data_IF_882553358775
#
_entry.id   IF_882553358775
#
_cell.length_a   1.000
_cell.length_b   1.000
_cell.length_c   1.000
_cell.angle_alpha   90.00
_cell.angle_beta   90.00
_cell.angle_gamma   90.00
#
_symmetry.space_group_name_H-M   'P 1'
#
loop_
_entity.id
_entity.type
_entity.pdbx_description
1 polymer ?
#
# COMPACT_ATOMS: atom_id res chain seq x y z
N UNK A 1 28.72 -17.99 -35.40
CA UNK A 1 29.73 -17.88 -34.73
C UNK A 1 29.46 -16.10 -34.17
N UNK A 2 28.49 -15.69 -33.47
CA UNK A 2 28.30 -14.50 -33.02
C UNK A 2 28.49 -14.73 -31.55
N UNK A 3 29.42 -13.12 -31.96
CA UNK A 3 29.59 -12.50 -30.27
C UNK A 3 28.54 -11.78 -29.73
N UNK A 4 28.07 -12.39 -28.41
CA UNK A 4 27.18 -11.40 -27.54
C UNK A 4 28.14 -10.39 -27.05
N UNK A 5 27.75 -8.79 -27.59
CA UNK A 5 28.39 -8.04 -26.95
C UNK A 5 27.34 -7.81 -26.03
N UNK A 6 28.21 -7.90 -24.44
CA UNK A 6 27.83 -7.36 -22.68
C UNK A 6 27.83 -6.20 -22.65
N UNK A 7 26.68 -5.47 -22.60
CA UNK A 7 26.58 -4.15 -22.06
C UNK A 7 26.78 -4.82 -20.46
N UNK A 8 27.51 -3.69 -19.84
CA UNK A 8 28.11 -3.27 -18.50
C UNK A 8 27.09 -2.03 -18.27
N UNK A 9 25.85 -2.49 -17.75
CA UNK A 9 25.23 -1.12 -17.44
C UNK A 9 25.89 -0.47 -16.22
N UNK A 10 26.66 0.69 -15.63
CA UNK A 10 27.47 0.97 -14.56
C UNK A 10 26.38 1.37 -13.15
N UNK A 11 26.79 0.47 -12.45
CA UNK A 11 26.12 0.95 -11.33
C UNK A 11 27.24 1.84 -10.50
N UNK A 12 26.93 3.11 -10.05
CA UNK A 12 27.31 3.64 -9.20
C UNK A 12 28.07 3.28 -7.81
N UNK A 13 28.97 3.48 -7.15
CA UNK A 13 29.59 2.92 -6.21
C UNK A 13 28.86 3.74 -4.91
N UNK A 14 28.06 3.13 -3.78
CA UNK A 14 27.69 3.69 -2.20
C UNK A 14 26.84 2.61 -2.10
N UNK A 15 27.33 2.12 -0.56
CA UNK A 15 26.53 0.82 -0.13
C UNK A 15 25.54 1.55 0.69
N UNK A 16 24.47 0.96 0.27
CA UNK A 16 22.98 0.96 0.88
C UNK A 16 23.23 -0.93 1.24
N UNK A 17 22.66 -1.61 2.71
CA UNK A 17 22.86 -2.50 3.06
C UNK A 17 21.35 -3.14 2.14
N UNK A 18 21.77 -3.37 1.35
CA UNK A 18 20.27 -4.16 0.01
C UNK A 18 20.51 -5.81 0.78
N UNK A 19 19.37 -5.89 1.48
CA UNK A 19 18.78 -7.30 1.37
C UNK A 19 19.54 -7.84 -0.08
N UNK A 20 19.73 -9.39 -0.17
CA UNK A 20 20.29 -9.74 -1.85
C UNK A 20 19.23 -10.11 -2.25
N UNK A 21 19.55 -8.68 -3.21
CA UNK A 21 18.21 -8.41 -4.49
C UNK A 21 19.28 -9.97 -5.65
N UNK A 22 17.87 -10.81 -5.74
CA UNK A 22 17.85 -11.68 -6.80
C UNK A 22 17.61 -11.50 -8.00
N UNK A 23 18.00 -11.08 -9.27
CA UNK A 23 17.46 -10.21 -9.98
C UNK A 23 16.40 -11.13 -10.62
N UNK A 24 16.17 -12.47 -10.71
CA UNK A 24 15.49 -13.60 -11.50
C UNK A 24 14.28 -13.50 -10.09
N UNK A 25 13.81 -12.93 -9.12
CA UNK A 25 12.75 -13.32 -8.34
C UNK A 25 11.69 -12.47 -8.94
N UNK A 26 10.71 -13.15 -8.98
CA UNK A 26 9.23 -12.38 -9.07
C UNK A 26 8.55 -12.55 -8.42
N UNK A 27 7.88 -11.54 -7.68
CA UNK A 27 7.11 -11.62 -6.38
C UNK A 27 5.62 -11.17 -6.62
N UNK A 28 4.51 -12.08 -6.03
CA UNK A 28 3.37 -12.34 -6.18
C UNK A 28 3.00 -10.68 -5.95
N UNK A 29 3.21 -10.39 -5.10
CA UNK A 29 2.71 -9.54 -3.57
C UNK A 29 4.10 -8.48 -3.35
N UNK A 30 3.60 -7.68 -2.87
CA UNK A 30 4.50 -6.46 -2.54
C UNK A 30 4.13 -5.31 -1.77
N UNK A 31 4.42 -5.23 -0.10
CA UNK A 31 3.89 -4.26 0.14
C UNK A 31 4.98 -3.27 -0.09
N UNK A 32 4.32 -1.85 0.22
CA UNK A 32 5.15 -0.28 -0.09
C UNK A 32 4.38 0.47 0.83
N UNK A 33 5.54 1.07 1.59
CA UNK A 33 5.39 2.43 2.42
C UNK A 33 6.49 3.39 2.50
N UNK A 34 5.87 4.82 2.24
CA UNK A 34 6.94 5.67 2.69
C UNK A 34 7.06 6.85 3.88
N UNK A 35 7.49 6.96 4.19
CA UNK A 35 7.93 8.08 5.46
C UNK A 35 7.84 9.63 4.55
N UNK A 36 7.80 10.87 4.38
CA UNK A 36 7.39 11.96 3.49
C UNK A 36 7.66 12.94 4.95
N UNK A 37 8.53 13.95 4.70
CA UNK A 37 9.10 15.12 4.81
C UNK A 37 8.34 15.92 3.94
N UNK A 38 8.47 17.46 4.61
CA UNK A 38 7.66 18.70 3.76
C UNK A 38 9.10 19.31 3.34
N UNK A 39 8.72 19.83 2.13
CA UNK A 39 9.49 20.72 0.97
C UNK A 39 8.54 21.94 0.68
N UNK A 40 9.39 22.80 -0.42
CA UNK A 40 8.66 24.08 -0.70
C UNK A 40 8.55 25.14 0.49
N UNK A 41 8.19 26.31 -0.04
CA UNK A 41 7.96 27.23 0.92
C UNK A 41 7.30 26.92 2.37
N UNK A 42 6.53 26.38 2.49
CA UNK A 42 5.33 26.20 2.89
C UNK A 42 5.19 24.47 3.87
N UNK A 43 6.55 23.81 3.32
CA UNK A 43 6.40 22.71 4.07
C UNK A 43 5.06 21.63 3.18
N UNK A 44 4.56 21.69 2.42
CA UNK A 44 3.08 21.45 1.65
C UNK A 44 3.68 20.44 0.88
N UNK A 45 4.77 20.28 0.27
CA UNK A 45 5.44 19.30 -0.68
C UNK A 45 5.64 17.81 0.01
N UNK A 46 5.09 17.09 -0.26
CA UNK A 46 5.46 15.45 0.26
C UNK A 46 6.89 15.21 -0.71
N UNK A 47 7.78 14.75 -0.20
CA UNK A 47 9.39 14.47 -0.41
C UNK A 47 9.52 13.13 0.59
N UNK A 48 9.85 11.97 -0.54
CA UNK A 48 10.47 10.54 0.28
C UNK A 48 11.40 11.17 0.55
N UNK A 49 11.81 10.48 2.17
CA UNK A 49 12.76 10.38 3.01
C UNK A 49 12.85 9.26 3.58
N UNK A 50 12.25 8.38 3.75
CA UNK A 50 12.57 6.73 3.73
C UNK A 50 11.60 6.15 3.02
N UNK A 51 11.75 4.73 2.82
CA UNK A 51 11.06 4.05 2.09
C UNK A 51 11.05 2.49 2.57
N UNK A 52 10.11 1.78 2.37
CA UNK A 52 9.83 0.41 3.11
C UNK A 52 9.38 -0.62 1.59
N UNK A 53 9.91 -1.45 1.18
CA UNK A 53 9.01 -2.83 0.59
C UNK A 53 9.62 -3.77 1.56
N UNK A 54 8.25 -4.81 1.38
CA UNK A 54 8.11 -6.28 1.97
C UNK A 54 7.45 -7.29 1.36
N UNK A 55 8.14 -8.55 0.93
CA UNK A 55 7.07 -9.98 0.53
C UNK A 55 6.32 -9.92 1.35
N UNK A 56 5.65 -10.70 0.21
CA UNK A 56 4.15 -11.62 1.38
C UNK A 56 4.59 -12.20 2.14
N UNK A 57 5.88 -12.81 2.52
CA UNK A 57 6.21 -13.48 3.52
C UNK A 57 6.84 -12.41 4.54
N UNK A 58 6.66 -11.37 4.65
CA UNK A 58 7.32 -9.92 5.50
C UNK A 58 8.83 -9.88 5.41
N UNK A 59 9.38 -10.94 4.72
CA UNK A 59 10.86 -10.23 4.47
C UNK A 59 11.12 -8.85 3.76
N UNK A 60 11.70 -8.06 4.05
CA UNK A 60 12.34 -6.85 3.89
C UNK A 60 13.09 -6.89 2.47
N UNK A 61 12.42 -6.27 1.32
CA UNK A 61 13.27 -6.37 0.03
C UNK A 61 13.99 -5.18 0.02
N UNK A 62 13.43 -4.00 0.66
CA UNK A 62 14.20 -2.81 0.61
C UNK A 62 13.82 -2.23 1.80
N UNK A 63 14.72 -1.01 2.61
CA UNK A 63 14.19 -0.35 3.73
C UNK A 63 15.81 0.57 3.76
N UNK A 64 15.12 1.82 3.11
CA UNK A 64 16.38 2.95 2.68
C UNK A 64 16.29 4.43 3.41
N UNK A 65 16.80 4.86 3.59
CA UNK A 65 16.58 6.59 3.41
C UNK A 65 16.65 7.31 2.18
N UNK A 66 16.56 8.17 2.03
CA UNK A 66 16.27 8.94 0.29
C UNK A 66 16.83 10.24 0.19
N UNK A 67 17.55 10.44 -0.43
CA UNK A 67 18.40 11.85 -0.48
C UNK A 67 17.49 12.53 -1.28
N UNK A 68 16.91 13.76 -0.29
CA UNK A 68 15.82 14.50 -0.86
C UNK A 68 15.45 15.37 -2.02
N UNK A 69 15.13 15.26 -3.11
CA UNK A 69 15.30 16.10 -3.98
C UNK A 69 14.94 17.60 -4.08
N UNK A 70 14.56 17.93 -3.02
CA UNK A 70 14.67 19.40 -3.09
C UNK A 70 14.49 19.74 -1.33
N UNK A 71 15.04 20.63 -1.09
CA UNK A 71 15.44 21.68 0.19
C UNK A 71 14.44 20.75 1.57
N UNK A 72 14.39 20.40 2.77
CA UNK A 72 13.77 19.81 3.39
C UNK A 72 13.63 21.26 4.48
N UNK A 73 12.06 21.90 4.12
CA UNK A 73 12.06 22.62 5.41
C UNK A 73 10.52 22.50 6.79
N UNK A 74 10.02 21.20 6.36
CA UNK A 74 9.55 20.36 7.74
C UNK A 74 9.92 19.42 7.95
N UNK A 75 10.96 18.56 8.86
CA UNK A 75 11.09 17.21 9.20
C UNK A 75 9.63 16.17 8.93
N UNK A 76 8.63 16.94 9.68
CA UNK A 76 7.41 16.01 10.90
C UNK A 76 7.39 15.27 11.88
N UNK A 77 9.16 15.84 12.52
CA UNK A 77 10.04 15.08 13.54
C UNK A 77 8.82 13.82 14.65
N UNK A 78 7.52 14.70 14.75
CA UNK A 78 6.61 14.23 15.80
C UNK A 78 6.13 12.71 14.96
N UNK A 79 5.94 12.40 13.46
CA UNK A 79 5.54 11.34 13.13
C UNK A 79 6.78 10.99 11.96
N UNK A 80 7.37 11.24 11.55
CA UNK A 80 8.77 10.25 11.23
C UNK A 80 9.91 10.22 11.65
N UNK A 81 10.20 10.90 12.65
CA UNK A 81 11.76 10.75 13.68
C UNK A 81 12.93 11.26 12.89
N UNK A 82 12.39 11.54 11.49
CA UNK A 82 13.93 11.33 10.03
C UNK A 82 14.53 13.47 11.00
N UNK A 83 15.76 12.93 11.20
CA UNK A 83 17.00 13.86 11.49
C UNK A 83 17.98 14.51 10.16
N UNK A 84 17.93 15.34 10.07
CA UNK A 84 19.11 15.77 8.78
C UNK A 84 20.51 14.97 8.89
N UNK A 85 21.03 14.22 10.05
CA UNK A 85 22.10 13.19 9.89
C UNK A 85 21.72 11.98 8.94
N UNK A 86 20.77 11.74 9.40
CA UNK A 86 20.19 10.26 8.68
C UNK A 86 19.84 10.07 6.80
N UNK A 87 20.38 11.46 6.30
CA UNK A 87 20.41 11.65 5.06
C UNK A 87 22.32 11.57 4.61
N UNK A 88 22.47 11.73 5.65
CA UNK A 88 24.38 11.56 5.36
C UNK A 88 24.72 10.19 4.20
N UNK A 89 24.89 10.20 3.32
CA UNK A 89 25.16 9.04 2.63
C UNK A 89 24.21 8.08 2.15
N UNK A 90 23.18 8.56 2.29
CA UNK A 90 21.52 7.98 2.01
C UNK A 90 21.68 7.83 -0.11
N UNK A 91 21.36 7.12 -0.11
CA UNK A 91 21.04 6.93 -1.39
C UNK A 91 20.39 7.53 -2.57
N UNK A 92 20.76 8.23 -3.53
CA UNK A 92 19.82 9.34 -4.54
C UNK A 92 19.00 9.03 -4.57
N UNK A 93 17.28 9.65 -4.89
CA UNK A 93 16.32 9.41 -5.07
C UNK A 93 16.42 8.60 -6.44
N UNK A 94 16.86 9.03 -7.58
CA UNK A 94 17.18 8.33 -9.15
C UNK A 94 17.56 6.08 -8.82
N UNK A 95 18.83 6.34 -7.31
CA UNK A 95 19.04 5.13 -7.41
C UNK A 95 18.01 4.60 -6.78
N UNK A 96 17.28 5.27 -5.68
CA UNK A 96 16.12 4.37 -5.02
C UNK A 96 14.67 4.16 -5.97
N UNK A 97 14.78 5.02 -6.36
CA UNK A 97 13.41 5.07 -7.41
C UNK A 97 13.43 3.83 -8.42
N UNK A 98 14.88 3.74 -9.19
CA UNK A 98 14.94 2.58 -9.86
C UNK A 98 15.10 1.56 -9.50
N UNK A 99 15.27 0.83 -8.03
CA UNK A 99 15.66 -0.25 -7.34
C UNK A 99 13.96 -0.86 -7.20
N UNK A 100 13.20 0.31 -6.10
CA UNK A 100 11.70 0.44 -6.56
C UNK A 100 11.07 -0.41 -7.71
N UNK A 101 11.61 0.73 -8.45
CA UNK A 101 10.73 0.41 -9.94
C UNK A 101 10.90 -1.15 -10.66
N UNK A 102 12.70 -1.49 -10.33
CA UNK A 102 12.64 -3.46 -10.81
C UNK A 102 11.80 -4.00 -9.70
N UNK A 103 11.50 -3.85 -8.30
CA UNK A 103 11.01 -4.63 -7.71
C UNK A 103 9.37 -5.20 -8.48
N UNK A 104 9.18 -3.90 -8.61
CA UNK A 104 7.44 -3.95 -9.05
C UNK A 104 7.46 -4.14 -10.46
N UNK A 105 8.36 -4.41 -11.56
CA UNK A 105 8.85 -4.99 -13.29
C UNK A 105 7.61 -5.40 -13.37
N UNK A 106 7.52 -6.30 -12.74
CA UNK A 106 6.61 -7.79 -13.25
C UNK A 106 5.48 -7.48 -13.07
N UNK A 107 4.83 -6.81 -12.33
CA UNK A 107 3.36 -5.97 -12.21
C UNK A 107 2.88 -7.38 -10.50
N UNK A 108 3.31 -7.09 -9.54
CA UNK A 108 3.34 -7.72 -8.10
C UNK A 108 1.66 -6.95 -8.01
N UNK A 109 1.08 -8.27 -7.42
CA UNK A 109 -0.23 -6.73 -6.49
C UNK A 109 0.78 -5.87 -5.53
N UNK A 110 0.23 -4.91 -5.54
CA UNK A 110 0.62 -4.05 -5.19
C UNK A 110 -0.21 -3.12 -3.44
N UNK A 111 0.40 -3.65 -2.45
CA UNK A 111 -0.49 -3.48 -0.94
C UNK A 111 0.39 -2.10 -0.20
N UNK A 112 -0.52 -1.82 0.70
CA UNK A 112 -0.10 -0.37 1.24
C UNK A 112 -1.55 0.33 2.09
N UNK A 113 -1.62 1.81 2.57
CA UNK A 113 -2.22 2.22 3.19
C UNK A 113 -2.24 3.47 2.80
N UNK A 114 -3.29 3.87 1.54
CA UNK A 114 -3.04 5.41 0.78
C UNK A 114 -1.92 5.58 0.35
N UNK A 115 -1.79 4.04 -1.21
CA UNK A 115 -0.57 4.52 -2.13
C UNK A 115 -0.52 5.34 -2.69
N UNK A 116 -1.42 6.16 -2.96
CA UNK A 116 -1.52 7.21 -3.83
C UNK A 116 -0.23 8.16 -3.50
N UNK A 117 -0.60 8.81 -2.05
CA UNK A 117 0.99 9.18 -1.49
C UNK A 117 2.24 8.92 -1.86
N UNK A 118 2.71 7.43 -1.63
CA UNK A 118 3.68 7.30 -1.68
C UNK A 118 3.96 6.74 -3.04
N UNK A 119 3.22 6.63 -4.06
CA UNK A 119 3.39 6.40 -5.69
C UNK A 119 3.60 8.03 -5.90
N UNK A 120 2.87 9.09 -5.92
CA UNK A 120 3.56 10.33 -6.02
C UNK A 120 5.10 10.98 -5.52
N UNK A 121 5.79 10.63 -4.41
CA UNK A 121 6.21 11.18 -3.81
C UNK A 121 7.21 9.81 -5.02
N UNK A 122 7.46 8.87 -4.75
CA UNK A 122 8.39 8.53 -5.70
C UNK A 122 8.33 8.26 -7.28
N UNK A 123 7.53 9.41 -7.35
CA UNK A 123 6.82 9.23 -9.13
C UNK A 123 7.35 8.19 -9.67
N UNK A 124 6.22 7.16 -9.32
CA UNK A 124 5.86 5.84 -10.29
C UNK A 124 4.26 5.57 -10.11
N UNK A 125 4.22 4.89 -11.19
CA UNK A 125 2.74 4.75 -11.28
C UNK A 125 2.67 2.94 -11.17
N UNK A 126 1.23 2.43 -10.70
CA UNK A 126 0.95 0.99 -11.39
C UNK A 126 -0.53 0.87 -11.26
N UNK A 127 -0.56 -0.60 -12.23
CA UNK A 127 -1.82 -0.99 -12.58
C UNK A 127 -2.90 -0.71 -11.49
N UNK A 128 -4.02 0.06 -11.89
CA UNK A 128 -5.15 0.06 -10.35
C UNK A 128 -5.52 -1.11 -9.99
N UNK A 129 -5.65 -2.31 -11.22
CA UNK A 129 -6.00 -3.29 -10.95
C UNK A 129 -5.33 -4.30 -10.31
N UNK A 130 -3.89 -3.89 -10.46
CA UNK A 130 -2.88 -4.71 -9.44
C UNK A 130 -2.77 -4.19 -7.63
N UNK A 131 -3.64 -2.89 -7.90
CA UNK A 131 -3.18 -2.14 -6.37
C UNK A 131 -4.41 -2.87 -5.43
N UNK A 132 -3.93 -3.16 -4.35
CA UNK A 132 -4.82 -3.09 -2.84
C UNK A 132 -4.61 -2.38 -1.49
N UNK A 133 -5.37 -1.36 -1.96
CA UNK A 133 -5.17 -0.02 -0.81
C UNK A 133 -6.16 -0.27 -0.01
N UNK A 134 -5.27 -0.52 1.11
CA UNK A 134 -6.25 -0.84 2.79
C UNK A 134 -7.01 0.31 3.31
N UNK A 135 -6.91 1.84 2.43
CA UNK A 135 -7.17 2.89 3.03
C UNK A 135 -8.81 3.10 2.42
N UNK A 136 -8.74 2.66 1.06
CA UNK A 136 -9.64 2.40 0.01
C UNK A 136 -10.36 1.07 0.02
N UNK A 137 -10.32 0.50 0.54
CA UNK A 137 -10.75 -1.06 0.57
C UNK A 137 -11.99 -0.75 1.13
N UNK A 138 -13.70 -1.63 0.36
CA UNK A 138 -15.04 -1.33 0.87
C UNK A 138 -15.21 -2.08 2.50
N UNK A 139 -14.53 -3.11 2.57
CA UNK A 139 -14.91 -3.37 4.05
C UNK A 139 -13.82 -2.53 5.29
N UNK A 140 -12.83 -1.89 4.84
CA UNK A 140 -11.90 -1.07 5.75
C UNK A 140 -12.44 0.16 5.72
N UNK A 141 -12.89 0.80 5.25
CA UNK A 141 -13.54 2.53 4.92
C UNK A 141 -14.89 2.15 6.10
N UNK A 142 -15.39 4.11 6.45
CA UNK A 142 -16.35 4.36 7.19
C UNK A 142 -17.42 4.10 6.03
N UNK A 143 -18.59 4.34 6.92
CA UNK A 143 -19.92 4.02 5.99
C UNK A 143 -19.99 5.46 5.60
N UNK A 144 -19.44 6.33 5.49
CA UNK A 144 -19.20 7.45 4.90
C UNK A 144 -18.50 7.83 3.82
N UNK A 145 -17.76 6.87 3.38
CA UNK A 145 -16.78 6.83 2.73
C UNK A 145 -15.12 6.51 2.84
N UNK A 146 -15.26 7.46 3.93
CA UNK A 146 -13.86 8.27 4.62
C UNK A 146 -12.82 6.95 5.53
N UNK A 147 -11.40 6.86 4.68
CA UNK A 147 -10.47 6.27 5.23
C UNK A 147 -10.20 5.74 6.92
N UNK A 148 -10.21 4.77 7.50
CA UNK A 148 -9.90 4.56 9.01
C UNK A 148 -8.25 4.85 8.75
N UNK A 149 -7.71 5.13 9.62
CA UNK A 149 -6.37 5.14 9.90
C UNK A 149 -6.10 3.62 10.24
N UNK A 150 -4.42 3.05 9.61
CA UNK A 150 -3.70 1.94 9.40
C UNK A 150 -3.68 1.58 11.04
N UNK A 151 -3.48 2.19 12.01
CA UNK A 151 -3.15 1.36 13.49
C UNK A 151 -4.73 1.08 13.82
N UNK A 152 -6.10 1.88 13.28
CA UNK A 152 -7.46 1.30 13.71
C UNK A 152 -7.82 -0.05 13.13
N UNK A 153 -7.04 -0.30 11.78
CA UNK A 153 -7.31 -1.25 10.88
C UNK A 153 -6.73 -2.42 11.99
N UNK A 154 -5.45 -2.03 11.99
CA UNK A 154 -4.42 -3.54 12.33
C UNK A 154 -5.09 -4.10 14.11
N UNK A 155 -5.16 -2.94 15.00
CA UNK A 155 -6.05 -3.52 15.85
C UNK A 155 -7.59 -4.02 15.74
N UNK A 156 -8.30 -3.81 15.31
CA UNK A 156 -9.43 -3.95 14.65
C UNK A 156 -9.46 -5.81 14.14
N UNK A 157 -8.82 -5.87 13.57
CA UNK A 157 -8.91 -6.94 11.93
C UNK A 157 -7.43 -8.12 12.25
N UNK A 158 -6.21 -7.42 13.34
CA UNK A 158 -5.30 -8.34 13.56
C UNK A 158 -5.46 -8.41 14.80
N UNK A 159 -5.77 -7.76 16.05
CA UNK A 159 -5.46 -7.48 17.26
C UNK A 159 -4.38 -6.92 17.67
N UNK A 160 -3.71 -6.20 17.52
CA UNK A 160 -2.45 -5.91 17.82
C UNK A 160 -2.05 -4.56 17.28
N UNK A 161 -1.40 -3.19 18.30
CA UNK A 161 -1.21 -2.13 18.08
C UNK A 161 0.08 -1.81 17.06
N UNK A 162 0.18 -0.84 16.36
CA UNK A 162 1.67 -0.23 16.02
C UNK A 162 1.69 0.74 15.73
N UNK A 163 2.24 1.74 15.79
CA UNK A 163 3.14 3.11 16.36
C UNK A 163 2.45 3.78 17.92
N UNK A 164 2.98 2.66 18.35
CA UNK A 164 2.55 2.81 19.99
C UNK A 164 3.74 3.56 20.37
N UNK A 165 4.65 4.79 19.53
CA UNK A 165 5.59 5.33 20.46
C UNK A 165 5.81 7.08 19.19
N UNK A 166 3.91 7.23 18.61
CA UNK A 166 4.29 8.38 17.92
C UNK A 166 4.92 8.57 16.60
N UNK A 167 6.39 8.02 16.67
CA UNK A 167 7.09 8.02 15.35
C UNK A 167 6.58 6.17 14.34
N UNK A 168 6.44 6.64 13.18
CA UNK A 168 6.11 5.44 12.41
C UNK A 168 7.01 4.61 11.99
N UNK A 169 7.46 3.36 11.22
CA UNK A 169 8.43 2.63 10.73
C UNK A 169 8.01 2.10 9.50
N UNK A 170 7.88 2.46 8.70
CA UNK A 170 7.45 2.35 6.75
C UNK A 170 7.89 0.69 7.18
N UNK A 171 8.43 -0.20 7.78
CA UNK A 171 8.64 -1.34 7.58
C UNK A 171 7.22 -2.02 8.22
N UNK A 172 6.98 -1.45 9.43
CA UNK A 172 5.67 -1.89 10.73
C UNK A 172 4.50 -1.72 9.42
N UNK A 173 4.43 -0.41 9.03
CA UNK A 173 3.21 0.15 8.31
C UNK A 173 3.37 -1.02 7.45
N UNK A 174 3.89 -1.12 6.27
CA UNK A 174 4.09 -2.06 4.92
C UNK A 174 3.81 -3.52 5.64
N UNK A 175 4.12 -4.23 6.22
CA UNK A 175 3.97 -5.48 6.89
C UNK A 175 2.81 -5.21 7.60
N UNK A 176 2.10 -4.48 8.50
CA UNK A 176 0.72 -4.33 8.84
C UNK A 176 -0.40 -4.40 7.59
N UNK A 177 -0.05 -3.18 6.41
CA UNK A 177 -0.83 -3.52 5.35
C UNK A 177 -1.17 -4.86 4.49
N UNK A 178 0.34 -5.89 4.76
CA UNK A 178 -0.05 -6.47 4.41
C UNK A 178 -0.47 -7.96 4.83
N UNK A 179 -0.48 -7.96 6.00
CA UNK A 179 -1.17 -8.96 6.73
C UNK A 179 -2.88 -8.52 7.04
N UNK A 180 -3.27 -7.30 6.59
CA UNK A 180 -4.65 -6.79 6.30
C UNK A 180 -5.34 -7.59 5.01
N UNK A 181 -4.44 -7.42 4.04
CA UNK A 181 -4.66 -7.73 2.22
C UNK A 181 -4.52 -9.51 2.85
N UNK A 182 -3.83 -10.16 3.36
CA UNK A 182 -3.80 -11.54 3.54
C UNK A 182 -4.79 -11.83 4.50
N UNK A 183 -5.35 -11.30 5.73
CA UNK A 183 -6.53 -11.21 6.33
C UNK A 183 -7.90 -11.43 5.61
N UNK A 184 -7.50 -10.50 4.62
CA UNK A 184 -8.82 -10.34 3.73
C UNK A 184 -8.94 -11.71 2.73
N UNK A 185 -8.15 -11.77 2.12
CA UNK A 185 -7.74 -12.83 1.08
C UNK A 185 -7.80 -14.10 1.52
N UNK A 186 -7.66 -14.71 2.63
CA UNK A 186 -8.08 -15.83 3.30
C UNK A 186 -9.38 -16.02 4.08
N UNK A 187 -10.42 -14.94 3.87
CA UNK A 187 -11.86 -14.97 3.85
C UNK A 187 -12.37 -15.67 2.40
N UNK A 188 -13.48 -16.92 2.45
CA UNK A 188 -13.85 -17.34 1.97
C UNK A 188 -14.84 -16.44 0.88
N UNK A 189 -15.17 -16.13 -0.28
CA UNK A 189 -15.73 -15.53 -0.63
C UNK A 189 -17.11 -15.90 -0.34
N UNK A 190 -18.48 -15.59 0.10
CA UNK A 190 -19.35 -15.49 0.50
C UNK A 190 -20.40 -15.09 -0.75
N UNK A 191 -20.75 -16.43 -2.27
CA UNK A 191 -21.18 -16.06 -2.88
C UNK A 191 -22.25 -15.14 -2.84
N UNK A 192 -22.41 -14.38 -3.44
CA UNK A 192 -23.63 -13.91 -3.56
C UNK A 192 -24.80 -13.48 -2.40
N UNK A 193 -24.54 -13.16 -0.85
CA UNK A 193 -25.27 -12.43 0.21
C UNK A 193 -24.73 -11.57 1.06
N UNK A 194 -24.46 -10.32 0.26
CA UNK A 194 -24.30 -9.12 1.34
C UNK A 194 -25.67 -9.35 2.35
N UNK A 195 -25.46 -9.50 3.67
CA UNK A 195 -26.29 -9.78 5.30
C UNK A 195 -25.57 -8.05 5.31
N UNK A 196 -26.27 -7.62 4.96
CA UNK A 196 -26.84 -6.25 5.53
C UNK A 196 -27.18 -6.61 7.20
N UNK A 197 -26.69 -5.85 7.89
CA UNK A 197 -26.40 -5.86 9.68
C UNK A 197 -28.60 -6.45 9.68
N UNK A 198 -28.23 -7.19 10.68
CA UNK A 198 -29.68 -7.50 11.30
C UNK A 198 -30.28 -6.66 11.84
N UNK A 199 -31.22 -5.75 11.16
CA UNK A 199 -31.76 -4.48 11.63
C UNK A 199 -33.31 -5.24 12.18
N UNK A 200 -33.29 -6.54 12.98
CA UNK A 200 -34.89 -7.49 12.92
C UNK A 200 -35.52 -6.62 14.10
N UNK A 201 -35.07 -5.08 14.36
CA UNK A 201 -35.91 -4.29 14.82
C UNK A 201 -36.66 -2.88 14.99
N UNK A 202 -36.92 -2.59 13.51
CA UNK A 202 -37.05 -1.08 12.87
C UNK A 202 -38.30 -1.78 12.86
N UNK A 203 -39.55 -1.85 13.16
CA UNK A 203 -41.15 -2.12 12.26
C UNK A 203 -41.19 -0.85 11.49
N UNK A 204 -41.23 -0.72 9.99
CA UNK A 204 -42.17 0.40 9.20
C UNK A 204 -43.16 -0.66 8.70
N UNK A 205 -44.22 -0.20 8.81
CA UNK A 205 -45.65 -0.40 8.25
C UNK A 205 -45.64 -0.26 6.72
N UNK A 206 -46.70 -1.28 6.24
CA UNK A 206 -46.56 -1.43 4.76
C UNK A 206 -46.53 -0.01 3.94
N UNK A 207 -45.91 0.18 2.83
CA UNK A 207 -46.87 0.53 1.56
C UNK A 207 -46.30 -0.58 0.58
N UNK A 208 -47.45 -0.29 -0.40
CA UNK A 208 -47.38 -0.93 -1.25
C UNK A 208 -46.67 -0.97 -2.28
N UNK A 209 -45.92 -2.04 -2.82
CA UNK A 209 -44.76 -1.74 -4.10
C UNK A 209 -45.25 -2.46 -5.57
N UNK A 210 -44.92 -2.14 -6.61
CA UNK A 210 -45.62 -2.15 -8.07
C UNK A 210 -44.83 -3.68 -8.19
N UNK A 211 -45.24 -4.67 -8.96
CA UNK A 211 -44.84 -5.80 -9.29
C UNK A 211 -43.67 -6.22 -10.07
N UNK A 212 -42.15 -5.56 -9.61
CA UNK A 212 -41.17 -5.70 -10.53
C UNK A 212 -40.79 -7.33 -10.11
N UNK A 213 -40.31 -8.05 -11.17
CA UNK A 213 -39.33 -9.29 -10.69
C UNK A 213 -38.48 -9.21 -9.79
N UNK A 214 -38.33 -9.77 -9.16
CA UNK A 214 -37.14 -9.92 -7.95
C UNK A 214 -35.36 -9.81 -8.65
N UNK A 215 -35.91 -10.87 -9.51
CA UNK A 215 -34.49 -10.93 -10.65
C UNK A 215 -34.50 -9.97 -11.58
N UNK A 216 -34.81 -9.26 -11.74
CA UNK A 216 -34.50 -7.93 -12.57
C UNK A 216 -33.81 -6.93 -12.35
N UNK A 217 -34.07 -6.76 -11.08
CA UNK A 217 -33.67 -5.20 -10.24
C UNK A 217 -32.18 -5.79 -9.50
N UNK A 218 -31.97 -6.93 -9.09
CA UNK A 218 -30.50 -7.47 -9.05
C UNK A 218 -29.21 -7.42 -9.83
N UNK A 219 -30.03 -7.65 -11.17
CA UNK A 219 -28.58 -7.28 -12.29
C UNK A 219 -28.41 -6.30 -12.97
N UNK A 220 -28.99 -4.97 -12.20
CA UNK A 220 -28.72 -3.60 -12.00
C UNK A 220 -27.41 -3.09 -11.43
N UNK A 221 -27.57 -4.01 -10.28
CA UNK A 221 -26.81 -3.68 -8.70
C UNK A 221 -25.98 -4.91 -8.08
N UNK A 222 -24.78 -5.18 -9.09
CA UNK A 222 -23.72 -5.76 -8.75
C UNK A 222 -23.08 -4.58 -8.30
N UNK A 223 -22.67 -4.35 -6.85
CA UNK A 223 -21.42 -3.24 -6.56
C UNK A 223 -20.28 -3.56 -7.12
N UNK A 224 -19.26 -2.63 -8.02
CA UNK A 224 -18.54 -2.87 -8.31
C UNK A 224 -17.37 -3.13 -7.52
N UNK A 225 -17.52 -3.80 -6.61
CA UNK A 225 -16.61 -4.17 -5.16
C UNK A 225 -15.93 -5.22 -5.50
N UNK A 226 -14.74 -4.85 -5.75
CA UNK A 226 -13.51 -6.43 -5.82
C UNK A 226 -13.27 -6.90 -4.58
N UNK A 227 -13.34 -8.03 -4.25
CA UNK A 227 -13.43 -8.59 -3.01
C UNK A 227 -11.85 -9.30 -3.27
N UNK A 228 -11.00 -8.85 -2.11
CA UNK A 228 -9.46 -9.38 -2.31
C UNK A 228 -9.28 -11.13 -2.05
N UNK A 229 -10.82 -11.37 -1.66
CA UNK A 229 -10.83 -13.22 -1.30
C UNK A 229 -10.52 -13.82 -2.85
N UNK A 230 -11.12 -13.15 -4.09
CA UNK A 230 -10.97 -13.43 -5.37
C UNK A 230 -9.37 -13.60 -5.69
N UNK A 231 -8.59 -13.14 -5.24
CA UNK A 231 -7.00 -13.48 -5.94
C UNK A 231 -6.44 -14.57 -4.73
N UNK A 232 -7.35 -15.25 -4.49
CA UNK A 232 -7.05 -16.62 -3.89
C UNK A 232 -7.10 -17.75 -5.01
N UNK A 233 -7.79 -17.19 -6.16
CA UNK A 233 -8.36 -18.85 -6.92
C UNK A 233 -7.40 -18.28 -8.59
N UNK A 234 -6.51 -17.40 -8.36
CA UNK A 234 -6.04 -17.43 -9.76
C UNK A 234 -4.05 -17.82 -8.99
#
# INVERSE_FOLDING_TARGET
MEQSIKGAIDAPEGSAEAAHFSEERQYGAVALDCEMVGGGSDGSINICARVCLVDEDENVLLNTYVQPLLPVTDYRYEITGIKPSDFNGAPSFKRVRYIVKRILEDGPLLIGHDLRHDLACLRLDHSPELIRDTATYQLFVKTSGVSHKLRFLTEVFLGYKIQDGTIHDPCEDAIAAMRLYKRMRSRRHAGALVHVCDLSQLSLQHVDAPQWSYSSVYSYSEPSFYCWCVDSKT
#
